data_IF_432978986033
#
_entry.id   IF_432978986033
#
_cell.length_a   1.000
_cell.length_b   1.000
_cell.length_c   1.000
_cell.angle_alpha   90.00
_cell.angle_beta   90.00
_cell.angle_gamma   90.00
#
_symmetry.space_group_name_H-M   'P 1'
#
loop_
_entity.id
_entity.type
_entity.pdbx_description
1 polymer ?
#
# COMPACT_ATOMS: atom_id res chain seq x y z
N UNK A 1 5.51 -15.92 6.26
CA UNK A 1 5.50 -14.47 5.57
C UNK A 1 5.07 -14.98 3.77
N UNK A 2 4.28 -14.15 3.39
CA UNK A 2 4.48 -14.18 2.01
C UNK A 2 4.43 -12.81 1.57
N UNK A 3 4.18 -12.75 -0.24
CA UNK A 3 3.98 -11.43 -0.55
C UNK A 3 2.39 -11.05 -1.04
N UNK A 4 1.88 -9.68 -0.68
CA UNK A 4 0.57 -9.12 -0.68
C UNK A 4 0.82 -8.60 -1.78
N UNK A 5 0.21 -7.87 -2.32
CA UNK A 5 -0.02 -7.40 -3.77
C UNK A 5 -1.04 -6.27 -3.39
N UNK A 6 -0.76 -4.53 -3.15
CA UNK A 6 -1.45 -3.75 -3.06
C UNK A 6 -1.48 -2.59 -4.75
N UNK A 7 -2.51 -1.91 -5.34
CA UNK A 7 -2.37 -1.10 -5.87
C UNK A 7 -3.13 0.24 -5.72
N UNK A 8 -2.65 1.84 -6.07
CA UNK A 8 -3.95 2.64 -5.76
C UNK A 8 -3.42 3.58 -6.66
N UNK A 9 -4.30 4.31 -7.60
CA UNK A 9 -4.03 5.54 -8.21
C UNK A 9 -3.65 6.94 -7.54
N UNK A 10 -3.94 6.84 -6.15
CA UNK A 10 -3.54 8.14 -5.15
C UNK A 10 -2.38 8.45 -4.73
N UNK A 11 -2.02 9.17 -5.25
CA UNK A 11 -0.37 9.78 -4.66
C UNK A 11 0.03 9.83 -3.55
N UNK A 12 -1.26 10.29 -2.80
CA UNK A 12 -1.00 10.75 -1.88
C UNK A 12 -1.14 9.55 -0.70
N UNK A 13 -1.63 8.41 -1.23
CA UNK A 13 -2.29 7.17 -0.21
C UNK A 13 -1.11 6.43 -0.13
N UNK A 14 -0.39 6.63 -1.76
CA UNK A 14 0.77 5.41 -1.57
C UNK A 14 1.83 6.27 -1.08
N UNK A 15 2.06 7.47 -1.08
CA UNK A 15 3.39 8.03 -0.07
C UNK A 15 3.41 7.68 1.36
N UNK A 16 1.53 7.72 2.18
CA UNK A 16 1.27 7.74 3.05
C UNK A 16 1.48 5.99 3.44
N UNK A 17 1.46 4.74 2.88
CA UNK A 17 1.60 3.56 2.98
C UNK A 17 2.66 3.21 3.34
N UNK A 18 3.68 4.18 2.01
CA UNK A 18 5.04 3.56 1.84
C UNK A 18 5.93 4.48 3.36
N UNK A 19 5.59 5.62 3.64
CA UNK A 19 6.02 5.66 5.58
C UNK A 19 5.52 5.09 6.33
N UNK A 20 4.27 4.34 6.07
CA UNK A 20 3.77 3.95 7.02
C UNK A 20 4.45 2.20 7.44
N UNK A 21 4.57 1.89 6.47
CA UNK A 21 5.15 0.82 5.96
C UNK A 21 6.79 0.57 6.61
N UNK A 22 7.36 1.80 6.61
CA UNK A 22 8.90 2.02 7.03
C UNK A 22 9.22 2.13 8.21
N UNK A 23 8.06 2.49 8.98
CA UNK A 23 7.83 3.18 10.24
C UNK A 23 7.61 1.48 11.11
N UNK A 24 7.40 0.41 10.34
CA UNK A 24 6.86 -0.62 10.95
C UNK A 24 7.82 -1.73 10.79
N UNK A 25 8.75 -1.28 9.64
CA UNK A 25 9.51 -1.96 9.74
C UNK A 25 9.30 -3.42 8.92
N UNK A 26 8.26 -2.80 7.85
CA UNK A 26 7.96 -3.83 6.67
C UNK A 26 8.88 -4.11 5.62
N UNK A 27 8.94 -4.88 4.80
CA UNK A 27 9.05 -5.33 3.99
C UNK A 27 8.11 -4.62 2.86
N UNK A 28 8.74 -3.88 1.96
CA UNK A 28 8.09 -3.66 0.93
C UNK A 28 8.31 -3.25 -0.91
N UNK A 29 8.19 -3.49 -1.76
CA UNK A 29 8.78 -3.02 -2.88
C UNK A 29 7.56 -1.88 -3.47
N UNK A 30 7.56 -0.81 -4.08
CA UNK A 30 6.82 0.16 -4.70
C UNK A 30 7.62 0.54 -6.49
N UNK A 31 6.23 0.55 -7.13
CA UNK A 31 6.90 0.56 -8.36
C UNK A 31 5.63 0.80 -8.89
N UNK A 32 5.86 1.94 -10.15
CA UNK A 32 5.18 2.77 -10.79
C UNK A 32 4.89 2.44 -11.96
N UNK A 33 3.24 2.16 -12.65
CA UNK A 33 2.73 0.91 -13.18
C UNK A 33 2.17 1.39 -13.97
N UNK A 34 2.30 3.33 -13.99
CA UNK A 34 1.61 3.76 -14.92
C UNK A 34 1.56 3.57 -16.15
N UNK A 35 0.43 4.15 -16.70
CA UNK A 35 0.33 4.06 -18.60
C UNK A 35 -0.34 4.85 -18.81
N UNK A 36 -0.22 5.69 -20.21
CA UNK A 36 -1.01 7.02 -20.36
C UNK A 36 -2.14 6.95 -20.01
N UNK A 37 -2.32 8.11 -19.24
CA UNK A 37 -3.79 8.61 -19.24
C UNK A 37 -4.45 7.62 -17.79
N UNK A 38 -3.33 6.87 -17.43
CA UNK A 38 -3.67 6.17 -15.73
C UNK A 38 -2.49 6.13 -15.15
N UNK A 39 -2.98 6.32 -13.90
CA UNK A 39 -1.51 6.70 -13.18
C UNK A 39 -2.10 5.66 -11.79
N UNK A 40 -0.63 4.66 -11.91
CA UNK A 40 -1.19 3.48 -10.87
C UNK A 40 0.42 3.54 -10.36
N UNK A 41 0.42 2.87 -9.17
CA UNK A 41 1.38 2.45 -8.35
C UNK A 41 0.74 1.11 -7.37
N UNK A 42 2.28 0.12 -7.28
CA UNK A 42 1.67 -0.84 -7.65
C UNK A 42 2.83 -1.11 -5.98
N UNK A 43 2.34 -2.08 -5.47
CA UNK A 43 3.00 -2.51 -4.14
C UNK A 43 2.90 -4.10 -3.88
N UNK A 44 4.39 -4.44 -3.68
CA UNK A 44 4.64 -6.26 -3.08
C UNK A 44 4.85 -5.88 -2.03
N UNK A 45 4.41 -6.10 -0.78
CA UNK A 45 4.73 -6.10 0.76
C UNK A 45 5.03 -7.75 1.17
N UNK A 46 5.98 -7.86 1.80
CA UNK A 46 6.14 -9.11 2.35
C UNK A 46 6.01 -8.93 3.81
N UNK A 47 5.17 -9.97 4.55
CA UNK A 47 4.71 -10.61 5.84
C UNK A 47 3.80 -11.41 6.21
N UNK A 48 3.58 -11.06 7.37
CA UNK A 48 2.94 -12.84 7.78
C UNK A 48 1.57 -12.05 7.95
N UNK A 49 0.31 -13.02 8.22
CA UNK A 49 -0.84 -12.85 8.31
C UNK A 49 -1.49 -11.45 9.39
N UNK A 50 -0.47 -11.65 10.34
CA UNK A 50 -0.88 -10.36 11.28
C UNK A 50 -0.50 -8.85 11.08
N UNK A 51 0.54 -8.95 10.33
CA UNK A 51 1.04 -7.81 9.01
C UNK A 51 0.13 -7.47 8.05
N UNK A 52 -0.66 -8.16 7.29
CA UNK A 52 -1.48 -8.43 6.47
C UNK A 52 -2.74 -7.65 7.05
N UNK A 53 -3.39 -7.74 8.32
CA UNK A 53 -4.39 -7.34 8.73
C UNK A 53 -4.11 -5.88 9.42
N UNK A 54 -3.11 -5.66 10.16
CA UNK A 54 -2.71 -4.39 10.18
C UNK A 54 -2.86 -3.13 8.74
N UNK A 55 -1.85 -3.79 7.62
CA UNK A 55 -1.97 -3.27 6.46
C UNK A 55 -3.44 -3.10 6.27
N UNK A 56 -4.67 -3.85 6.02
CA UNK A 56 -5.71 -4.02 5.44
C UNK A 56 -6.94 -2.68 6.18
N UNK A 57 -6.59 -3.06 7.73
CA UNK A 57 -6.81 -2.02 9.06
C UNK A 57 -6.61 -0.41 8.70
N UNK A 58 -5.76 -0.18 8.07
CA UNK A 58 -4.82 1.01 7.87
C UNK A 58 -5.46 1.57 6.87
N UNK A 59 -5.27 0.74 5.79
CA UNK A 59 -6.17 0.63 4.56
C UNK A 59 -7.62 1.55 4.53
N UNK A 60 -8.47 0.53 5.63
CA UNK A 60 -9.68 0.99 5.83
C UNK A 60 -9.92 2.43 6.32
N UNK A 61 -8.97 2.71 7.35
CA UNK A 61 -8.75 4.28 8.03
C UNK A 61 -8.31 4.95 6.91
N UNK A 62 -7.62 4.63 6.20
CA UNK A 62 -7.14 5.79 5.48
C UNK A 62 -7.86 6.02 4.33
N UNK A 63 -8.43 5.25 3.18
CA UNK A 63 -9.22 5.14 2.16
C UNK A 63 -10.54 5.53 2.67
N UNK A 64 -10.93 5.76 3.51
CA UNK A 64 -12.59 5.52 3.41
C UNK A 64 -12.64 6.72 2.92
N UNK A 65 -13.46 7.33 2.08
CA UNK A 65 -13.68 8.56 1.36
C UNK A 65 -14.94 8.54 2.26
N UNK A 66 -15.08 9.76 2.44
CA UNK A 66 -16.19 10.01 2.64
C UNK A 66 -16.71 10.69 1.69
N UNK A 67 -17.68 10.54 1.83
CA UNK A 67 -18.52 10.86 0.82
C UNK A 67 -19.60 11.54 0.93
#
# INVERSE_FOLDING_TARGET
MKWYNFETSFTSLARDLSTWLKGKKIKYELSDASVPGLLVYHFEIYTDGTGADAINRWLDENTITEF
#
